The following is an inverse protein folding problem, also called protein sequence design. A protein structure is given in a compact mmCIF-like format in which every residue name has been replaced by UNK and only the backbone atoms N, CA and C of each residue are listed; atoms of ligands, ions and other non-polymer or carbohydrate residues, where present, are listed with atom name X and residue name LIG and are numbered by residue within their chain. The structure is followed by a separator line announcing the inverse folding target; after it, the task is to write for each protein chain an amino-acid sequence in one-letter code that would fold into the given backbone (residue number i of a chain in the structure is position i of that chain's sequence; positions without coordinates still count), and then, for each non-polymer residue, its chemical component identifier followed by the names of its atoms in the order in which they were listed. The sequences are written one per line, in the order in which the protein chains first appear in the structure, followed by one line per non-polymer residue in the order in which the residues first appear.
data_IF_915757455142
#
_entry.id   IF_915757455142
#
_cell.length_a   1.000
_cell.length_b   1.000
_cell.length_c   1.000
_cell.angle_alpha   90.00
_cell.angle_beta   90.00
_cell.angle_gamma   90.00
#
_symmetry.space_group_name_H-M   'P 1'
#
loop_
_entity.id
_entity.type
_entity.pdbx_description
1 polymer ?
#
# COMPACT_ATOMS: atom_id res chain seq x y z
N UNK A 1 -19.77 -1.32 -3.44
CA UNK A 1 -18.72 -2.11 -3.12
C UNK A 1 -18.20 -2.51 -4.39
N UNK A 2 -16.37 -2.18 -4.49
CA UNK A 2 -16.31 -3.04 -5.95
C UNK A 2 -14.57 -3.34 -5.56
N UNK A 3 -13.51 -4.54 -6.19
CA UNK A 3 -12.58 -4.81 -6.10
C UNK A 3 -11.96 -3.52 -6.93
N UNK A 4 -10.48 -3.61 -5.91
CA UNK A 4 -9.38 -2.47 -6.62
C UNK A 4 -7.97 -3.25 -6.73
N UNK A 5 -7.62 -2.98 -8.01
CA UNK A 5 -6.51 -3.62 -8.30
C UNK A 5 -5.38 -2.69 -7.56
N UNK A 6 -4.20 -2.59 -6.58
CA UNK A 6 -3.44 -1.92 -6.30
C UNK A 6 -1.58 -3.04 -5.81
N UNK A 7 -0.79 -1.51 -5.59
CA UNK A 7 0.21 -2.14 -5.98
C UNK A 7 1.03 -1.93 -4.33
N UNK A 8 2.15 -2.34 -3.97
CA UNK A 8 2.40 -2.53 -2.99
C UNK A 8 4.37 -3.06 -3.15
N UNK A 9 4.88 -1.65 -3.08
CA UNK A 9 6.18 -1.80 -2.56
C UNK A 9 6.72 -1.74 -1.32
N UNK A 10 7.46 -2.96 -1.15
CA UNK A 10 8.08 -3.21 0.13
C UNK A 10 9.90 -3.06 -0.26
N UNK A 11 11.15 -2.65 0.30
CA UNK A 11 12.12 -2.42 0.04
C UNK A 11 13.01 -3.40 1.25
N UNK A 12 14.50 -4.04 0.95
CA UNK A 12 14.80 -4.56 1.57
C UNK A 12 14.52 -6.08 2.38
N UNK A 13 13.66 -6.80 1.37
CA UNK A 13 13.20 -8.14 1.99
C UNK A 13 13.62 -8.99 1.00
N UNK A 14 14.19 -10.12 1.20
CA UNK A 14 14.97 -11.02 1.04
C UNK A 14 13.21 -12.23 -0.05
N UNK A 15 13.88 -13.37 -0.71
CA UNK A 15 12.95 -14.17 -1.25
C UNK A 15 12.03 -14.33 -0.67
N UNK A 16 12.88 -15.05 0.70
CA UNK A 16 12.17 -16.19 1.52
C UNK A 16 10.68 -15.45 1.93
N UNK A 17 11.06 -14.18 2.37
CA UNK A 17 10.24 -13.24 3.03
C UNK A 17 9.21 -12.50 2.46
N UNK A 18 9.44 -12.68 1.00
CA UNK A 18 8.64 -12.49 -0.30
C UNK A 18 7.43 -13.66 -0.42
N UNK A 19 8.44 -14.37 -0.58
CA UNK A 19 7.54 -15.80 -0.76
C UNK A 19 6.71 -16.19 0.70
N UNK A 20 7.17 -15.80 1.82
CA UNK A 20 6.12 -15.69 3.02
C UNK A 20 5.01 -14.74 3.12
N UNK A 21 5.13 -13.50 2.74
CA UNK A 21 4.19 -12.67 2.29
C UNK A 21 3.21 -13.37 1.07
N UNK A 22 3.35 -13.84 0.27
CA UNK A 22 2.39 -14.26 -0.91
C UNK A 22 1.45 -15.00 -0.43
N UNK A 23 2.15 -16.45 0.57
CA UNK A 23 1.58 -17.39 0.79
C UNK A 23 0.48 -17.30 2.03
N UNK A 24 0.93 -16.21 3.00
CA UNK A 24 0.21 -16.02 4.48
C UNK A 24 -0.27 -15.01 4.45
N UNK A 25 -0.03 -13.77 3.44
CA UNK A 25 -1.17 -12.42 3.45
C UNK A 25 0.25 -11.59 3.92
N UNK A 26 0.06 -10.37 3.59
CA UNK A 26 1.12 -9.12 4.12
C UNK A 26 0.36 -8.30 4.85
N UNK A 27 0.57 -8.67 6.39
CA UNK A 27 0.35 -8.14 7.67
C UNK A 27 1.01 -7.13 7.56
N UNK A 28 0.18 -5.89 8.59
CA UNK A 28 0.55 -4.89 8.66
C UNK A 28 1.93 -4.55 9.83
N UNK A 29 2.69 -3.03 9.39
CA UNK A 29 3.58 -3.30 10.91
C UNK A 29 3.44 -3.35 12.10
N UNK A 30 2.27 -3.07 12.60
CA UNK A 30 1.38 -3.17 13.87
C UNK A 30 1.55 -5.31 14.44
N UNK A 31 1.01 -5.31 13.17
CA UNK A 31 0.96 -7.07 13.69
C UNK A 31 2.32 -7.61 13.69
N UNK A 32 3.33 -7.42 12.51
CA UNK A 32 4.50 -7.46 12.25
C UNK A 32 5.63 -7.64 13.75
N UNK A 33 5.13 -6.34 14.33
CA UNK A 33 5.92 -6.32 15.52
C UNK A 33 5.24 -6.53 16.74
N UNK A 34 3.90 -6.93 16.89
CA UNK A 34 2.89 -7.45 17.55
C UNK A 34 3.14 -9.04 18.05
N UNK A 35 3.51 -9.61 16.87
CA UNK A 35 3.66 -10.87 17.07
C UNK A 35 2.46 -11.68 16.53
N UNK A 36 1.29 -10.97 17.73
CA UNK A 36 0.24 -12.03 17.90
C UNK A 36 -0.82 -10.60 18.24
N UNK A 37 -2.21 -10.01 17.66
CA UNK A 37 -2.66 -9.16 18.07
C UNK A 37 -4.18 -9.55 18.53
N UNK A 38 -4.58 -9.20 19.56
CA UNK A 38 -6.14 -9.14 19.87
C UNK A 38 -7.48 -8.50 19.18
N UNK A 39 -8.74 -8.85 19.43
CA UNK A 39 -9.73 -8.22 18.60
C UNK A 39 -10.17 -6.97 18.81
N UNK A 40 -9.64 -7.10 20.69
CA UNK A 40 -9.98 -5.63 21.51
C UNK A 40 -8.83 -4.25 20.96
N UNK A 41 -7.89 -5.03 20.38
CA UNK A 41 -6.86 -3.58 20.19
C UNK A 41 -6.97 -3.27 18.58
N UNK A 42 -7.55 -3.76 17.75
CA UNK A 42 -8.02 -4.00 16.74
C UNK A 42 -8.65 -2.62 16.82
N UNK A 43 -10.16 -2.38 17.50
CA UNK A 43 -10.92 -1.70 17.52
C UNK A 43 -10.31 -0.12 18.13
N UNK A 44 -9.61 -0.72 18.90
CA UNK A 44 -8.82 0.47 19.73
C UNK A 44 -8.14 1.57 18.54
N UNK A 45 -7.50 0.59 17.58
CA UNK A 45 -6.43 1.12 16.34
C UNK A 45 -7.20 1.75 15.03
N UNK A 46 -8.43 0.59 14.91
CA UNK A 46 -8.98 1.32 13.24
C UNK A 46 -9.55 2.76 13.75
N UNK A 47 -9.12 3.40 14.16
CA UNK A 47 -10.47 4.97 13.70
C UNK A 47 -9.33 5.92 13.03
N UNK A 48 -10.53 7.03 13.14
CA UNK A 48 -9.43 8.29 12.11
C UNK A 48 -8.62 9.09 13.01
N UNK A 49 -8.27 8.77 13.96
CA UNK A 49 -7.53 9.78 14.87
C UNK A 49 -5.69 8.67 14.19
N UNK A 50 -5.98 7.47 14.39
CA UNK A 50 -4.91 6.59 13.82
C UNK A 50 -4.75 6.14 12.49
N UNK A 51 -5.67 6.76 11.65
CA UNK A 51 -5.53 6.82 10.31
C UNK A 51 -5.27 8.04 10.19
N UNK A 52 -5.31 9.44 10.53
CA UNK A 52 -4.37 10.43 10.39
C UNK A 52 -3.59 10.96 10.32
N UNK A 53 -2.47 10.02 11.88
CA UNK A 53 -1.09 9.73 11.68
C UNK A 53 -0.42 9.03 10.81
N UNK A 54 -1.42 8.34 10.45
CA UNK A 54 -0.69 6.91 9.41
C UNK A 54 -0.90 7.87 7.77
N UNK A 55 -1.66 8.94 7.52
CA UNK A 55 -1.83 10.04 6.47
C UNK A 55 -0.55 10.96 6.17
N UNK A 56 -0.46 11.82 7.57
CA UNK A 56 -0.13 13.14 7.26
C UNK A 56 1.22 13.07 8.80
N UNK A 57 1.61 11.87 9.36
CA UNK A 57 2.56 12.09 10.69
C UNK A 57 3.29 10.68 10.40
N UNK A 58 3.16 10.02 9.36
CA UNK A 58 3.87 8.60 9.03
C UNK A 58 5.19 8.80 9.23
N UNK A 59 6.07 9.61 9.18
CA UNK A 59 7.49 9.84 9.73
C UNK A 59 7.90 10.03 11.09
N UNK A 60 6.37 10.47 11.69
CA UNK A 60 7.26 11.03 13.10
C UNK A 60 7.07 10.39 13.89
N UNK A 61 7.84 10.62 14.93
CA UNK A 61 8.06 10.26 16.25
C UNK A 61 6.93 9.72 16.85
N UNK A 62 6.04 8.13 17.37
CA UNK A 62 5.04 7.84 18.16
C UNK A 62 4.75 8.71 19.91
N UNK A 63 3.55 9.54 19.80
CA UNK A 63 3.66 10.36 20.69
C UNK A 63 3.79 9.51 22.08
N UNK A 64 4.61 9.78 23.46
CA UNK A 64 4.42 9.38 24.63
C UNK A 64 3.11 8.57 25.02
N UNK A 65 3.30 7.38 25.63
CA UNK A 65 1.51 6.88 26.25
C UNK A 65 0.77 6.43 24.79
N UNK A 66 1.29 6.84 23.80
CA UNK A 66 0.14 5.82 22.84
C UNK A 66 0.21 4.48 22.81
N UNK A 67 -1.13 4.13 22.46
CA UNK A 67 -0.66 2.40 22.64
C UNK A 67 0.21 1.29 21.49
N UNK A 68 0.79 2.00 20.67
CA UNK A 68 1.70 1.64 19.46
C UNK A 68 3.41 2.02 20.20
N UNK A 69 3.42 2.81 21.10
CA UNK A 69 4.79 3.12 21.15
C UNK A 69 5.86 2.30 21.88
N UNK A 70 4.81 1.07 22.09
CA UNK A 70 5.86 -0.04 22.80
C UNK A 70 6.41 -1.11 21.29
N UNK A 71 6.12 -0.82 20.69
CA UNK A 71 6.49 -1.62 19.12
C UNK A 71 7.10 -0.81 18.40
N UNK A 72 7.55 0.75 18.13
CA UNK A 72 8.42 0.96 17.51
C UNK A 72 8.65 2.27 17.71
N UNK A 73 9.46 3.11 16.94
CA UNK A 73 9.90 4.53 16.77
C UNK A 73 9.11 5.74 15.93
N UNK A 74 8.37 5.42 15.06
CA UNK A 74 7.47 6.28 14.14
C UNK A 74 6.39 5.69 14.34
N UNK A 75 5.32 6.60 13.86
CA UNK A 75 3.83 5.88 13.80
C UNK A 75 3.97 5.01 12.57
N UNK A 76 4.67 5.53 11.61
CA UNK A 76 4.44 4.28 10.12
C UNK A 76 5.17 3.04 10.66
N UNK A 77 6.21 3.13 10.95
CA UNK A 77 7.08 1.85 11.71
C UNK A 77 6.24 0.58 12.51
N UNK A 78 4.98 1.21 13.10
CA UNK A 78 3.77 0.32 13.58
C UNK A 78 2.42 0.42 13.43
N UNK A 79 2.41 1.06 12.33
CA UNK A 79 0.70 1.67 11.50
C UNK A 79 0.09 -0.05 11.42
N UNK A 80 -1.52 0.12 11.97
CA UNK A 80 -1.77 -0.57 11.28
C UNK A 80 -2.68 -1.04 10.37
N UNK A 81 -2.22 0.70 9.57
CA UNK A 81 -2.53 0.47 7.93
C UNK A 81 -1.63 0.23 7.48
N UNK A 82 -1.73 -0.18 5.87
CA UNK A 82 -1.42 -0.81 4.45
C UNK A 82 -1.07 -0.03 3.68
N UNK A 83 -0.19 0.77 3.41
CA UNK A 83 -0.24 1.43 2.17
C UNK A 83 -0.38 1.00 0.82
N UNK A 84 -1.12 1.05 -0.05
CA UNK A 84 -1.15 0.71 -1.22
C UNK A 84 -1.39 1.64 -2.56
N UNK A 85 -0.84 1.65 -3.51
CA UNK A 85 -0.88 2.80 -4.75
C UNK A 85 -2.10 1.62 -6.03
N UNK A 86 -2.74 2.62 -5.86
CA UNK A 86 -3.35 2.65 -7.38
C UNK A 86 -3.61 3.86 -8.57
N UNK A 87 -2.89 4.61 -8.32
CA UNK A 87 -2.20 5.86 -9.22
C UNK A 87 -3.18 6.83 -8.43
N UNK A 88 -3.26 8.32 -9.18
CA UNK A 88 -3.88 9.07 -9.09
C UNK A 88 -4.16 10.03 -10.63
N UNK A 89 -5.16 10.94 -10.24
CA UNK A 89 -4.93 12.28 -11.16
C UNK A 89 -5.18 13.27 -10.53
N UNK A 90 -4.31 14.30 -11.10
CA UNK A 90 -4.61 15.50 -11.04
C UNK A 90 -5.38 16.42 -11.69
N UNK A 91 -5.81 17.63 -11.54
CA UNK A 91 -6.36 18.61 -12.46
C UNK A 91 -5.17 19.59 -12.42
N UNK A 92 -4.50 19.81 -13.26
CA UNK A 92 -3.68 21.08 -13.51
C UNK A 92 -4.77 22.15 -13.76
N UNK A 93 -5.28 23.04 -13.17
CA UNK A 93 -6.07 24.27 -13.41
C UNK A 93 -5.60 25.11 -14.60
N UNK A 94 -4.07 25.70 -14.30
CA UNK A 94 -3.49 26.78 -14.98
C UNK A 94 -3.40 26.06 -16.45
N UNK A 95 -2.72 24.88 -16.00
CA UNK A 95 -2.56 24.45 -17.73
C UNK A 95 -3.29 23.46 -18.52
N UNK A 96 -4.61 23.91 -17.78
CA UNK A 96 -6.42 23.10 -18.35
C UNK A 96 -5.76 21.36 -18.97
N UNK A 97 -5.04 20.61 -17.56
CA UNK A 97 -4.21 19.56 -18.06
C UNK A 97 -4.36 18.26 -16.53
N UNK A 98 -4.68 16.94 -17.51
CA UNK A 98 -4.61 16.23 -16.53
C UNK A 98 -3.17 15.43 -16.00
N UNK A 99 -2.24 15.89 -14.80
CA UNK A 99 -0.99 15.39 -14.24
C UNK A 99 -1.59 13.66 -13.91
N UNK A 100 -0.76 13.01 -14.33
CA UNK A 100 -1.68 11.46 -13.99
C UNK A 100 0.36 10.90 -13.36
N UNK A 101 -0.18 10.07 -12.40
CA UNK A 101 0.49 9.91 -11.13
C UNK A 101 0.59 7.99 -11.13
N UNK A 102 1.61 7.88 -11.78
CA UNK A 102 1.67 6.01 -12.21
C UNK A 102 1.61 5.06 -10.98
N UNK A 103 1.15 4.37 -10.36
CA UNK A 103 1.01 3.65 -9.51
C UNK A 103 2.33 2.46 -9.93
N UNK A 104 2.91 2.30 -11.01
CA UNK A 104 3.79 1.73 -11.01
C UNK A 104 5.10 1.86 -10.48
N UNK A 105 5.68 3.07 -11.21
CA UNK A 105 6.85 4.20 -10.80
C UNK A 105 6.87 4.60 -9.18
N UNK A 106 5.31 4.78 -8.56
CA UNK A 106 5.02 5.06 -7.00
C UNK A 106 5.26 3.72 -6.49
N UNK A 107 4.86 2.64 -6.49
CA UNK A 107 5.11 1.36 -6.21
C UNK A 107 7.15 1.11 -6.35
N UNK A 108 7.42 1.47 -7.60
CA UNK A 108 8.70 0.99 -7.58
C UNK A 108 9.73 1.51 -6.86
N UNK A 109 9.78 3.20 -6.50
CA UNK A 109 10.21 3.94 -5.04
C UNK A 109 9.84 3.66 -3.97
N UNK A 110 9.12 2.93 -4.00
CA UNK A 110 9.06 1.92 -2.50
C UNK A 110 9.55 1.46 -2.43
N UNK A 111 9.76 -0.02 -3.14
CA UNK A 111 10.28 -1.10 -3.06
C UNK A 111 11.85 -0.98 -3.29
N UNK A 112 12.51 0.24 -3.98
CA UNK A 112 14.09 0.16 -4.11
C UNK A 112 14.47 1.63 -3.60
N UNK A 113 13.64 1.87 -2.47
CA UNK A 113 14.09 2.88 -1.83
C UNK A 113 14.74 4.26 -2.71
N UNK A 114 13.83 5.01 -3.57
CA UNK A 114 14.14 5.80 -3.99
C UNK A 114 15.42 5.25 -5.11
N UNK A 115 15.50 3.92 -5.88
CA UNK A 115 16.32 3.14 -6.58
C UNK A 115 17.18 2.77 -6.12
N UNK A 116 17.55 2.22 -5.07
CA UNK A 116 18.78 2.60 -4.08
C UNK A 116 19.09 1.14 -3.93
N UNK A 117 18.04 0.49 -3.53
CA UNK A 117 18.02 -1.36 -3.26
C UNK A 117 17.26 -1.75 -4.23
N UNK A 118 17.66 -3.17 -4.00
CA UNK A 118 16.74 -3.92 -4.16
C UNK A 118 15.47 -4.21 -3.28
N UNK A 119 14.19 -4.34 -4.24
CA UNK A 119 12.94 -4.94 -3.50
C UNK A 119 11.76 -5.72 -4.30
N UNK A 120 10.43 -5.79 -3.41
CA UNK A 120 9.17 -6.43 -4.18
C UNK A 120 8.51 -5.54 -4.26
N UNK A 121 7.51 -5.62 -5.41
CA UNK A 121 6.16 -5.23 -6.02
C UNK A 121 4.86 -6.42 -5.14
N UNK A 122 4.22 -6.32 -4.80
CA UNK A 122 3.02 -7.02 -5.20
C UNK A 122 2.09 -6.80 -5.63
N UNK A 123 1.38 -7.32 -6.06
CA UNK A 123 0.36 -7.20 -6.77
C UNK A 123 -1.22 -7.90 -6.57
N UNK A 124 -1.92 -6.76 -6.18
CA UNK A 124 -3.00 -7.66 -5.25
C UNK A 124 -4.44 -6.70 -5.34
N UNK A 125 -5.34 -7.39 -5.29
CA UNK A 125 -6.97 -6.02 -4.96
C UNK A 125 -7.28 -6.18 -3.48
N UNK A 126 -7.65 -5.02 -3.66
CA UNK A 126 -8.90 -4.57 -2.06
C UNK A 126 -9.94 -4.32 -2.20
N UNK A 127 -10.90 -4.31 -1.38
CA UNK A 127 -12.23 -4.04 -0.97
C UNK A 127 -12.41 -2.69 -0.79
N UNK A 128 -13.36 -1.76 -1.80
CA UNK A 128 -13.70 -0.51 -1.50
C UNK A 128 -14.89 -0.54 -1.38
N UNK A 129 -15.83 0.42 -1.11
CA UNK A 129 -16.83 0.96 -0.26
C UNK A 129 -17.42 1.78 -0.99
N UNK A 130 -16.55 2.74 -1.69
CA UNK A 130 -16.70 4.36 -1.97
C UNK A 130 -17.31 5.29 -0.72
N UNK A 131 -17.01 5.00 0.55
CA UNK A 131 -17.10 5.67 1.69
C UNK A 131 -15.64 5.39 2.87
N UNK A 132 -15.57 6.40 3.43
CA UNK A 132 -14.69 6.74 4.33
C UNK A 132 -15.40 5.48 5.70
N UNK A 133 -14.84 4.38 5.94
CA UNK A 133 -15.06 2.50 6.93
C UNK A 133 -14.48 2.33 7.78
N UNK A 134 -12.92 3.33 8.36
CA UNK A 134 -11.56 3.40 9.21
C UNK A 134 -11.77 2.15 10.19
N UNK A 135 -13.09 1.77 10.83
CA UNK A 135 -13.32 1.46 11.98
C UNK A 135 -13.89 -0.43 11.09
N UNK A 136 -14.51 -0.80 9.87
CA UNK A 136 -14.27 -1.56 9.78
C UNK A 136 -12.89 -2.29 8.66
N UNK A 137 -12.53 -3.42 9.67
CA UNK A 137 -11.25 -3.79 8.86
C UNK A 137 -11.52 -4.73 7.25
N UNK A 138 -12.51 -4.93 7.46
CA UNK A 138 -12.63 -5.76 5.78
C UNK A 138 -12.64 -4.97 4.73
N UNK A 139 -12.73 -3.27 4.73
CA UNK A 139 -12.85 -2.44 3.66
C UNK A 139 -11.53 -1.47 4.09
N UNK A 140 -10.80 -1.67 2.69
CA UNK A 140 -9.90 -0.70 2.40
C UNK A 140 -10.46 1.25 1.95
N UNK A 141 -9.39 1.76 2.14
CA UNK A 141 -10.16 3.47 2.30
C UNK A 141 -9.31 3.88 0.70
N UNK A 142 -10.30 4.47 0.04
CA UNK A 142 -9.71 5.11 -1.03
C UNK A 142 -9.20 6.84 -1.21
N UNK A 143 -8.27 6.80 -0.85
CA UNK A 143 -7.56 8.24 0.25
C UNK A 143 -7.58 8.87 -0.98
N UNK A 144 -7.12 8.25 -2.25
CA UNK A 144 -7.26 9.88 -3.15
C UNK A 144 -8.48 9.75 -3.91
N UNK A 145 -9.38 9.59 -2.79
CA UNK A 145 -10.68 10.19 -3.55
C UNK A 145 -11.07 11.13 -2.86
N UNK A 146 -11.38 12.44 -3.40
CA UNK A 146 -11.42 13.40 -2.97
C UNK A 146 -13.13 13.58 -2.59
N UNK A 147 -13.58 13.18 -3.17
CA UNK A 147 -15.24 13.06 -2.56
C UNK A 147 -15.56 12.24 -1.17
N UNK A 148 -14.62 11.21 -0.76
CA UNK A 148 -14.29 10.87 0.50
C UNK A 148 -13.53 11.52 1.30
N UNK A 149 -12.16 11.86 1.06
CA UNK A 149 -11.54 12.41 2.10
C UNK A 149 -11.13 13.87 1.26
N UNK A 150 -11.90 15.12 2.13
CA UNK A 150 -11.70 16.27 1.85
C UNK A 150 -10.48 17.05 2.20
N UNK A 151 -10.13 16.57 3.39
CA UNK A 151 -9.25 17.17 4.14
C UNK A 151 -7.77 17.44 3.06
N UNK A 152 -6.98 18.28 3.49
CA UNK A 152 -5.65 18.44 2.48
C UNK A 152 -4.84 16.76 3.08
N UNK A 153 -4.36 15.56 1.88
CA UNK A 153 -3.45 15.41 2.36
C UNK A 153 -2.02 15.11 1.33
N UNK A 154 -0.76 15.72 2.03
CA UNK A 154 0.56 15.93 1.61
C UNK A 154 0.66 14.86 0.00
N UNK A 155 0.19 13.56 0.35
CA UNK A 155 1.10 12.50 -0.51
C UNK A 155 -0.41 11.96 -1.37
N UNK A 156 -1.68 12.61 -1.39
CA UNK A 156 -2.76 12.53 -2.12
C UNK A 156 -2.14 11.86 -4.10
N UNK A 157 -1.10 12.60 -4.26
CA UNK A 157 -0.50 12.51 -5.28
C UNK A 157 0.07 10.61 -5.45
N UNK A 158 -0.09 9.95 -4.49
CA UNK A 158 0.85 8.50 -4.35
C UNK A 158 -0.49 7.57 -4.72
N UNK A 159 -1.44 8.26 -4.71
CA UNK A 159 -2.97 7.04 -4.78
C UNK A 159 -2.96 5.76 -4.72
N UNK A 160 -3.09 6.44 -2.92
CA UNK A 160 -3.15 5.77 -2.00
C UNK A 160 -4.82 5.06 -2.02
N UNK A 161 -4.59 3.38 -1.80
CA UNK A 161 -5.69 2.90 -0.80
C UNK A 161 -5.16 1.95 -0.09
N UNK A 162 -5.58 3.07 0.87
CA UNK A 162 -5.07 2.21 2.89
C UNK A 162 -5.58 1.03 3.18
N UNK A 163 -5.27 -0.28 3.06
CA UNK A 163 -5.76 -1.78 3.42
C UNK A 163 -5.47 -1.33 4.88
N UNK A 164 -6.33 -2.24 5.63
CA UNK A 164 -5.85 -2.87 7.38
C UNK A 164 -5.87 -4.12 7.92
N UNK A 165 -4.90 -3.72 8.75
CA UNK A 165 -4.30 -4.98 9.34
C UNK A 165 -3.91 -6.31 8.70
N UNK A 166 -3.94 -6.46 7.37
CA UNK A 166 -4.13 -7.68 6.56
C UNK A 166 -4.34 -7.66 5.51
N UNK A 167 -3.60 -7.71 3.94
CA UNK A 167 -3.81 -7.84 3.00
C UNK A 167 -3.72 -9.58 2.84
N UNK A 168 -5.29 -10.31 3.31
CA UNK A 168 -4.87 -11.92 2.52
C UNK A 168 -4.40 -12.39 1.37
N UNK A 169 -3.38 -13.51 1.63
CA UNK A 169 -2.95 -14.49 0.47
C UNK A 169 -3.60 -14.26 -0.96
N UNK A 170 -4.77 -15.14 -0.49
CA UNK A 170 -5.83 -15.05 -1.76
C UNK A 170 -6.23 -14.03 -2.53
N UNK A 171 -5.66 -12.50 -2.10
CA UNK A 171 -5.74 -11.44 -1.96
C UNK A 171 -4.54 -10.71 -3.26
N UNK A 172 -3.44 -11.51 -2.58
CA UNK A 172 -2.06 -11.43 -3.62
C UNK A 172 -1.94 -12.09 -4.79
N UNK A 173 -1.65 -11.41 -5.83
CA UNK A 173 -1.68 -12.26 -7.22
C UNK A 173 -0.49 -12.83 -7.16
N UNK A 174 0.91 -11.94 -6.98
CA UNK A 174 2.15 -12.13 -6.92
C UNK A 174 3.14 -10.96 -6.57
N UNK A 175 4.81 -11.50 -6.24
CA UNK A 175 5.84 -10.57 -6.11
C UNK A 175 6.82 -10.68 -7.13
N UNK A 176 6.67 -9.68 -7.18
CA UNK A 176 7.83 -9.53 -8.39
C UNK A 176 9.32 -8.03 -7.82
N UNK A 177 10.20 -9.06 -8.49
CA UNK A 177 11.77 -8.25 -7.26
C UNK A 177 11.98 -7.26 -8.40
N UNK A 178 12.35 -6.19 -8.34
CA UNK A 178 13.59 -5.00 -9.24
C UNK A 178 14.59 -4.79 -8.63
N UNK A 179 15.90 -4.70 -9.27
CA UNK A 179 16.73 -3.74 -8.85
C UNK A 179 16.56 -2.50 -9.00
N UNK A 180 17.17 -1.33 -8.17
CA UNK A 180 17.08 -0.33 -7.88
C UNK A 180 17.47 0.67 -8.82
N UNK A 181 19.08 0.31 -8.58
CA UNK A 181 19.99 1.10 -9.86
C UNK A 181 19.79 0.52 -11.36
N UNK A 182 19.36 -0.81 -11.54
CA UNK A 182 19.17 -0.82 -13.28
C UNK A 182 17.48 -0.63 -13.79
N UNK A 183 16.71 -0.20 -12.54
CA UNK A 183 15.52 0.04 -12.75
C UNK A 183 15.53 1.26 -13.06
N UNK A 184 16.41 2.54 -12.41
CA UNK A 184 16.86 4.06 -12.73
C UNK A 184 17.38 3.99 -13.76
N UNK A 185 18.12 3.08 -14.19
CA UNK A 185 18.97 3.04 -15.54
C UNK A 185 17.78 2.92 -17.10
N UNK A 186 16.77 1.40 -17.10
CA UNK A 186 15.80 1.66 -17.74
C UNK A 186 14.66 2.80 -17.89
N UNK A 187 13.85 3.35 -16.78
CA UNK A 187 13.56 4.76 -16.62
C UNK A 187 14.32 5.75 -17.51
N UNK A 188 15.42 5.78 -17.41
CA UNK A 188 16.27 7.18 -18.26
C UNK A 188 16.60 7.08 -19.29
N UNK A 189 16.78 5.86 -19.72
CA UNK A 189 16.47 4.21 -21.33
C UNK A 189 15.24 5.22 -22.04
N UNK A 190 14.25 5.57 -21.13
CA UNK A 190 12.72 5.65 -21.42
C UNK A 190 12.00 4.07 -21.58
N UNK A 191 12.63 3.11 -21.18
CA UNK A 191 12.33 1.44 -21.24
C UNK A 191 11.83 1.16 -20.01
N UNK A 192 10.87 0.41 -20.14
CA UNK A 192 10.22 -0.46 -19.08
C UNK A 192 11.36 -1.43 -18.29
N UNK A 193 11.24 -0.91 -16.71
CA UNK A 193 11.70 -2.05 -15.95
C UNK A 193 11.97 -3.84 -15.75
N UNK A 194 12.74 -3.97 -16.02
CA UNK A 194 12.67 -5.45 -15.92
C UNK A 194 12.89 -6.07 -14.81
N UNK A 195 11.62 -6.77 -14.47
CA UNK A 195 11.65 -7.70 -13.37
C UNK A 195 13.36 -8.56 -12.95
N UNK A 196 14.02 -8.96 -11.98
CA UNK A 196 14.95 -10.18 -11.20
C UNK A 196 14.48 -11.30 -11.02
N UNK A 197 13.44 -11.43 -10.53
CA UNK A 197 12.61 -12.38 -9.72
C UNK A 197 11.05 -12.43 -9.94
N UNK A 198 10.14 -13.27 -9.91
CA UNK A 198 9.12 -13.27 -9.95
C UNK A 198 8.34 -14.51 -9.15
N UNK A 199 7.28 -13.99 -8.24
CA UNK A 199 6.57 -15.32 -7.21
C UNK A 199 5.32 -15.27 -7.56
N UNK A 200 4.55 -16.14 -8.39
CA UNK A 200 3.55 -16.36 -8.38
C UNK A 200 2.42 -17.09 -7.79
N UNK A 201 1.14 -16.39 -7.06
CA UNK A 201 0.39 -17.15 -6.07
C UNK A 201 -0.57 -18.22 -6.46
N UNK A 202 -0.11 -18.97 -5.83
CA UNK A 202 -0.88 -20.15 -6.86
C UNK A 202 -2.59 -20.26 -6.06
N UNK A 203 -2.75 -19.53 -4.87
CA UNK A 203 -3.63 -19.44 -4.71
C UNK A 203 -4.84 -18.36 -4.55
N UNK A 204 -3.93 -17.43 -5.19
CA UNK A 204 -4.64 -16.05 -5.94
C UNK A 204 -6.59 -16.35 -6.19
N UNK A 205 -7.08 -15.71 -5.89
CA UNK A 205 -8.25 -15.80 -6.23
C UNK A 205 -8.65 -14.38 -7.50
N UNK A 206 -9.05 -14.70 -8.58
CA UNK A 206 -9.28 -13.68 -9.30
C UNK A 206 -10.71 -12.93 -9.02
N UNK A 207 -10.44 -11.45 -8.65
CA UNK A 207 -11.46 -10.80 -8.40
C UNK A 207 -12.50 -10.30 -8.91
N UNK A 208 -12.59 -10.36 -10.36
CA UNK A 208 -13.06 -10.41 -12.00
C UNK A 208 -13.57 -11.57 -11.80
N UNK A 209 -14.06 -12.65 -11.27
CA UNK A 209 -14.74 -13.62 -10.95
C UNK A 209 -16.12 -13.25 -9.96
N UNK A 210 -16.00 -12.51 -8.78
CA UNK A 210 -16.90 -12.11 -8.11
C UNK A 210 -17.73 -10.83 -7.87
N UNK A 211 -16.90 -9.59 -8.49
CA UNK A 211 -17.55 -8.53 -8.56
C UNK A 211 -16.83 -7.91 -9.46
N UNK A 212 -17.46 -6.24 -9.99
CA UNK A 212 -17.08 -5.32 -10.90
C UNK A 212 -15.39 -5.20 -9.70
N UNK A 213 -14.21 -4.42 -10.73
CA UNK A 213 -13.14 -4.84 -10.58
C UNK A 213 -12.48 -2.96 -11.49
N UNK A 214 -12.09 -2.71 -9.95
CA UNK A 214 -11.12 -1.44 -11.22
C UNK A 214 -9.63 -1.95 -11.07
N UNK A 215 -9.08 -1.88 -12.42
CA UNK A 215 -7.53 -1.69 -12.47
C UNK A 215 -6.82 -0.52 -11.83
N UNK A 216 -5.54 -0.62 -11.91
CA UNK A 216 -4.67 0.18 -11.87
C UNK A 216 -4.62 0.91 -12.70
N UNK A 217 -4.85 3.07 -12.38
CA UNK A 217 -4.57 3.89 -13.56
C UNK A 217 -2.86 3.21 -14.22
N UNK A 218 -3.62 3.24 -15.41
CA UNK A 218 -2.71 2.99 -16.98
C UNK A 218 -2.44 4.07 -18.06
#
# INVERSE_FOLDING_TARGET
MYFQKALKGINGIDQATAQHIVDNGLMSNWWRKAGTIKVADQKQLLNYANADLHLNHYNEPIPAGHLLSPYGGSYGSVSPFISTTAGAIQRDKDKGTNIFFDPFLTALRFATKQYRSTGYIFYCYLLTIGKAAIEMEQFSEEIRELHIYRDYLPYHSQGEIMAKIIIPSVQIEMAVEYNGPEAKAALKAKTIPVPTNRIINTTYLPPEKYSNIREVLS
#
